data_IF_187636662490
#
_entry.id   IF_187636662490
#
_cell.length_a   1.000
_cell.length_b   1.000
_cell.length_c   1.000
_cell.angle_alpha   90.00
_cell.angle_beta   90.00
_cell.angle_gamma   90.00
#
_symmetry.space_group_name_H-M   'P 1'
#
loop_
_entity.id
_entity.type
_entity.pdbx_description
1 polymer ?
#
# COMPACT_ATOMS: atom_id res chain seq x y z
N UNK A 1 -11.67 1.67 18.33
CA UNK A 1 -12.28 2.53 17.00
C UNK A 1 -13.62 1.81 16.93
N UNK A 2 -15.17 2.14 17.02
CA UNK A 2 -16.43 1.52 16.96
C UNK A 2 -16.53 1.22 15.67
N UNK A 3 -16.55 -0.11 15.03
CA UNK A 3 -17.09 -1.13 13.72
C UNK A 3 -18.88 -0.25 13.68
N UNK A 4 -18.86 -0.20 12.41
CA UNK A 4 -20.18 0.10 12.06
C UNK A 4 -21.21 -0.83 12.79
N UNK A 5 -22.11 -0.62 13.69
CA UNK A 5 -23.28 -1.64 13.95
C UNK A 5 -23.92 -2.27 12.56
N UNK A 6 -23.97 -3.17 12.77
CA UNK A 6 -25.07 -4.41 12.08
C UNK A 6 -26.39 -3.60 11.92
N UNK A 7 -27.10 -3.64 10.69
CA UNK A 7 -28.48 -2.94 10.67
C UNK A 7 -29.40 -3.83 10.82
N UNK A 8 -30.53 -4.35 11.31
CA UNK A 8 -31.15 -4.96 11.18
C UNK A 8 -32.70 -5.18 9.93
N UNK A 9 -32.58 -5.98 9.49
CA UNK A 9 -33.44 -6.11 8.07
C UNK A 9 -34.86 -7.12 8.54
N UNK A 10 -35.53 -5.73 8.58
CA UNK A 10 -37.43 -6.95 9.30
C UNK A 10 -37.89 -7.75 8.51
N UNK A 11 -37.43 -7.63 6.92
CA UNK A 11 -38.43 -8.64 6.08
C UNK A 11 -37.52 -9.73 6.10
N UNK A 12 -36.36 -10.50 6.72
CA UNK A 12 -35.70 -11.25 6.70
C UNK A 12 -35.19 -11.94 8.25
N UNK A 13 -36.16 -10.95 9.21
CA UNK A 13 -35.34 -11.18 10.60
C UNK A 13 -34.33 -11.26 11.31
N UNK A 14 -33.53 -10.57 10.52
CA UNK A 14 -31.82 -11.23 10.98
C UNK A 14 -31.15 -9.49 10.75
N UNK A 15 -30.17 -9.62 11.65
CA UNK A 15 -28.96 -8.36 11.88
C UNK A 15 -28.12 -8.73 9.97
N UNK A 16 -28.53 -7.97 9.29
CA UNK A 16 -27.20 -7.28 7.91
C UNK A 16 -26.19 -6.58 8.44
N UNK A 17 -25.02 -7.47 8.78
CA UNK A 17 -24.09 -6.71 8.55
C UNK A 17 -23.91 -6.27 7.09
N UNK A 18 -23.09 -4.69 7.40
CA UNK A 18 -23.06 -4.16 5.77
C UNK A 18 -21.94 -4.94 4.64
N UNK A 19 -21.27 -6.02 5.16
CA UNK A 19 -20.80 -6.98 4.54
C UNK A 19 -21.64 -7.82 4.15
N UNK A 20 -22.82 -8.36 4.41
CA UNK A 20 -24.27 -9.19 3.78
C UNK A 20 -24.74 -9.09 2.36
N UNK A 21 -24.57 -7.31 1.63
CA UNK A 21 -24.97 -7.02 0.64
C UNK A 21 -25.30 -7.73 -0.46
N UNK A 22 -26.24 -7.79 -1.11
CA UNK A 22 -26.86 -9.17 -1.74
C UNK A 22 -25.68 -8.95 -2.89
N UNK A 23 -24.82 -10.18 -3.56
CA UNK A 23 -24.27 -10.10 -4.72
C UNK A 23 -24.69 -9.16 -5.97
N UNK A 24 -25.63 -9.03 -6.32
CA UNK A 24 -26.11 -8.25 -7.42
C UNK A 24 -26.23 -6.66 -6.70
N UNK A 25 -25.88 -6.05 -6.36
CA UNK A 25 -26.13 -4.81 -5.43
C UNK A 25 -23.95 -4.56 -5.64
N UNK A 26 -23.42 -5.56 -5.72
CA UNK A 26 -21.89 -5.61 -6.02
C UNK A 26 -21.53 -5.17 -7.00
N UNK A 27 -22.06 -5.75 -7.77
CA UNK A 27 -21.72 -5.73 -9.66
C UNK A 27 -21.69 -4.37 -10.14
N UNK A 28 -22.70 -3.32 -9.89
CA UNK A 28 -22.83 -1.98 -10.41
C UNK A 28 -21.38 -0.76 -9.45
N UNK A 29 -21.18 -1.69 -8.76
CA UNK A 29 -20.19 -0.52 -7.46
C UNK A 29 -19.16 -1.60 -6.72
N UNK A 30 -18.56 -2.69 -7.14
CA UNK A 30 -17.39 -3.52 -6.84
C UNK A 30 -16.35 -2.75 -6.56
N UNK A 31 -15.61 -1.81 -6.82
CA UNK A 31 -14.43 -0.97 -6.27
C UNK A 31 -14.67 -0.30 -4.98
N UNK A 32 -16.10 0.16 -4.78
CA UNK A 32 -16.99 1.01 -3.30
C UNK A 32 -16.82 -0.27 -2.49
N UNK A 33 -17.07 -1.07 -2.37
CA UNK A 33 -17.43 -2.32 -1.70
C UNK A 33 -16.21 -3.12 -1.41
N UNK A 34 -15.28 -4.05 -2.38
CA UNK A 34 -14.72 -4.85 -2.32
C UNK A 34 -12.97 -3.97 -1.80
N UNK A 35 -12.65 -3.10 -2.27
CA UNK A 35 -11.62 -2.25 -1.88
C UNK A 35 -11.70 -2.08 -0.43
N UNK A 36 -12.40 -1.71 0.27
CA UNK A 36 -12.02 -2.00 1.87
C UNK A 36 -12.02 -3.35 2.21
N UNK A 37 -12.74 -4.35 1.82
CA UNK A 37 -12.36 -5.73 2.52
C UNK A 37 -11.45 -6.17 1.79
N UNK A 38 -10.97 -6.43 0.89
CA UNK A 38 -9.70 -7.32 0.17
C UNK A 38 -8.64 -6.37 -0.01
N UNK A 39 -8.63 -5.27 -0.29
CA UNK A 39 -7.53 -4.28 -0.46
C UNK A 39 -6.65 -3.16 0.20
N UNK A 40 -7.69 -2.96 1.45
CA UNK A 40 -6.63 -2.19 2.84
C UNK A 40 -5.61 -3.38 3.43
N UNK A 41 -4.30 -2.37 3.28
CA UNK A 41 -3.07 -2.84 4.27
C UNK A 41 -3.76 -3.34 5.59
N UNK A 42 -4.38 -3.16 6.30
CA UNK A 42 -4.80 -3.85 7.77
C UNK A 42 -5.44 -5.14 7.53
N UNK A 43 -5.71 -5.64 6.45
CA UNK A 43 -6.63 -6.47 6.29
C UNK A 43 -5.56 -7.92 6.04
N UNK A 44 -4.61 -7.52 5.86
CA UNK A 44 -3.15 -8.47 5.99
C UNK A 44 -3.18 -9.35 7.09
N UNK A 45 -3.42 -8.62 8.39
CA UNK A 45 -2.99 -8.91 9.75
C UNK A 45 -2.82 -10.31 10.18
N UNK A 46 -4.34 -10.70 9.45
CA UNK A 46 -4.55 -12.40 10.05
C UNK A 46 -3.59 -13.12 8.94
N UNK A 47 -3.68 -12.70 7.39
CA UNK A 47 -2.50 -14.04 7.07
C UNK A 47 -1.13 -13.54 7.34
N UNK A 48 -0.60 -12.56 7.80
CA UNK A 48 0.09 -12.42 7.93
C UNK A 48 0.85 -13.29 9.31
N UNK A 49 -0.02 -13.26 10.58
CA UNK A 49 0.34 -13.92 11.77
C UNK A 49 -0.06 -15.36 11.55
N UNK A 50 -0.86 -16.11 10.69
CA UNK A 50 -0.86 -17.32 10.23
C UNK A 50 0.28 -17.91 9.56
N UNK A 51 1.24 -16.98 8.67
CA UNK A 51 2.26 -16.74 7.62
C UNK A 51 3.31 -16.68 7.88
N UNK A 52 4.09 -16.19 8.88
CA UNK A 52 5.32 -15.28 9.80
C UNK A 52 6.07 -15.61 8.26
N UNK A 53 6.50 -16.10 8.05
CA UNK A 53 7.30 -16.38 6.69
C UNK A 53 7.01 -15.72 5.38
N UNK A 54 5.77 -15.36 5.41
CA UNK A 54 5.21 -14.55 4.05
C UNK A 54 5.48 -13.28 3.33
N UNK A 55 6.76 -13.31 3.13
CA UNK A 55 7.13 -11.52 2.14
C UNK A 55 5.65 -11.05 1.92
N UNK A 56 4.97 -10.03 2.06
CA UNK A 56 4.36 -9.27 1.71
C UNK A 56 4.97 -7.63 0.95
N UNK A 57 4.82 -7.86 0.01
CA UNK A 57 4.70 -6.17 -0.46
C UNK A 57 3.52 -5.52 -0.66
N UNK A 58 3.37 -4.65 -0.64
CA UNK A 58 2.07 -3.41 -0.18
C UNK A 58 1.95 -2.57 -1.23
N UNK A 59 1.27 -2.98 -2.96
CA UNK A 59 1.77 -2.01 -3.83
C UNK A 59 1.10 -0.59 -3.85
N UNK A 60 2.13 0.47 -4.08
CA UNK A 60 1.77 1.51 -4.15
C UNK A 60 1.08 2.20 -2.39
N UNK A 61 1.56 1.23 -1.33
CA UNK A 61 1.48 1.70 -0.51
C UNK A 61 -0.06 1.58 0.04
N UNK A 62 -0.97 0.87 -0.79
CA UNK A 62 -2.06 0.27 -0.41
C UNK A 62 -3.24 1.35 -1.14
N UNK A 63 -3.21 2.35 -2.09
CA UNK A 63 -4.14 2.79 -2.80
C UNK A 63 -3.97 4.40 -3.87
N UNK A 64 -3.40 3.86 -5.38
CA UNK A 64 -3.38 4.87 -5.95
C UNK A 64 -4.23 6.03 -5.94
N UNK A 65 -5.60 5.36 -5.68
CA UNK A 65 -6.63 6.85 -5.32
C UNK A 65 -6.38 8.00 -3.99
N UNK A 66 -5.63 7.70 -3.06
CA UNK A 66 -5.31 8.33 -1.84
C UNK A 66 -4.33 9.21 -2.69
N UNK A 67 -3.09 8.77 -3.14
CA UNK A 67 -2.29 9.49 -3.91
C UNK A 67 -2.77 10.36 -4.77
N UNK A 68 -3.55 9.97 -6.01
CA UNK A 68 -4.34 10.70 -6.81
C UNK A 68 -4.97 11.74 -6.64
N UNK A 69 -5.79 11.66 -5.37
CA UNK A 69 -7.50 12.61 -4.87
C UNK A 69 -6.71 13.70 -3.70
N UNK A 70 -5.96 12.81 -3.01
CA UNK A 70 -5.78 13.89 -1.32
C UNK A 70 -4.99 14.65 -1.24
N UNK A 71 -5.74 16.22 -1.58
CA UNK A 71 -4.54 17.19 -1.07
C UNK A 71 -4.47 17.72 0.26
N UNK A 72 -4.70 16.43 1.17
CA UNK A 72 -4.17 16.64 2.30
C UNK A 72 -3.72 15.20 2.85
N UNK A 73 -2.05 15.44 3.23
CA UNK A 73 -2.06 13.99 3.86
C UNK A 73 -2.43 13.07 5.18
N UNK A 74 -2.68 14.27 5.83
CA UNK A 74 -3.46 13.67 7.10
C UNK A 74 -4.62 12.89 6.70
N UNK A 75 -5.44 12.39 5.59
CA UNK A 75 -6.27 11.60 5.69
C UNK A 75 -5.54 10.20 4.61
N UNK A 76 -4.49 10.39 4.80
CA UNK A 76 -4.06 8.67 4.32
C UNK A 76 -4.55 7.35 5.16
N UNK A 77 -5.48 7.07 5.29
CA UNK A 77 -6.02 5.61 6.15
C UNK A 77 -4.83 4.71 5.28
N UNK A 78 -5.03 4.52 4.12
CA UNK A 78 -4.14 3.29 3.51
C UNK A 78 -2.68 3.18 4.15
N UNK A 79 -2.38 4.20 3.62
CA UNK A 79 -0.77 5.02 3.82
C UNK A 79 -0.05 4.48 5.53
N UNK A 80 -1.27 4.61 6.20
CA UNK A 80 -0.70 5.04 7.72
C UNK A 80 -1.18 3.24 8.09
N UNK A 81 -1.83 3.43 7.92
CA UNK A 81 -2.09 1.08 7.58
C UNK A 81 -0.82 0.54 7.07
N UNK A 82 -0.46 0.70 5.56
CA UNK A 82 0.62 0.44 5.42
C UNK A 82 2.17 0.39 6.29
N UNK A 83 2.16 1.73 6.76
CA UNK A 83 3.45 2.06 7.77
C UNK A 83 3.14 1.41 8.86
N UNK A 84 2.12 1.24 9.33
CA UNK A 84 1.89 0.54 10.85
C UNK A 84 2.70 -1.20 10.43
N UNK A 85 1.90 -2.35 9.43
CA UNK A 85 2.27 -3.47 8.92
C UNK A 85 3.62 -3.15 8.81
N UNK A 86 4.64 -2.31 8.34
CA UNK A 86 5.95 -2.53 8.17
C UNK A 86 6.43 -2.50 9.38
N UNK A 87 5.96 -1.56 10.39
CA UNK A 87 6.72 -1.35 11.70
C UNK A 87 6.21 -2.58 12.48
N UNK A 88 5.29 -3.08 12.30
CA UNK A 88 4.45 -4.54 12.94
C UNK A 88 5.00 -5.81 12.68
N UNK A 89 5.35 -5.78 11.40
CA UNK A 89 5.90 -7.29 10.48
C UNK A 89 6.96 -7.01 9.54
N UNK A 90 8.17 -7.46 10.43
CA UNK A 90 9.46 -7.87 9.05
C UNK A 90 9.48 -8.13 8.64
N UNK A 91 8.90 -9.03 8.21
CA UNK A 91 8.52 -9.21 6.16
C UNK A 91 7.07 -8.84 5.38
N UNK A 92 7.29 -7.33 5.40
CA UNK A 92 6.21 -6.27 4.89
C UNK A 92 6.92 -5.35 4.47
N UNK A 93 6.54 -5.44 2.88
CA UNK A 93 7.20 -4.11 2.31
C UNK A 93 6.45 -3.04 1.50
N UNK A 94 6.85 -2.23 0.80
CA UNK A 94 5.69 -1.58 -0.06
C UNK A 94 6.97 -1.10 -1.01
N UNK A 95 5.99 -0.86 -2.40
CA UNK A 95 6.49 -0.23 -3.38
C UNK A 95 5.67 1.13 -3.62
N UNK A 96 7.03 2.10 -4.39
CA UNK A 96 5.84 3.30 -4.78
C UNK A 96 6.70 3.56 -6.73
N UNK A 97 5.53 3.42 -7.39
CA UNK A 97 5.36 3.30 -8.92
C UNK A 97 4.69 4.75 -9.13
N UNK A 98 4.13 4.61 -10.44
CA UNK A 98 3.38 5.05 -11.51
C UNK A 98 2.18 5.91 -10.82
N UNK A 99 1.57 5.67 -9.76
CA UNK A 99 1.02 6.30 -8.94
C UNK A 99 1.27 7.77 -8.15
N UNK A 100 2.55 7.71 -7.96
CA UNK A 100 3.29 8.82 -7.39
C UNK A 100 3.30 9.79 -8.09
N UNK A 101 2.16 10.07 -8.98
CA UNK A 101 2.46 10.96 -10.22
C UNK A 101 3.13 12.65 -10.03
N UNK A 102 2.32 13.15 -8.55
CA UNK A 102 2.21 14.11 -8.08
C UNK A 102 3.75 14.59 -7.15
N UNK A 103 4.27 15.53 -7.43
CA UNK A 103 5.73 15.78 -6.37
C UNK A 103 5.40 15.94 -5.58
N UNK A 104 4.28 16.07 -5.09
CA UNK A 104 3.98 16.68 -3.34
C UNK A 104 4.11 15.24 -2.30
N UNK A 105 3.56 14.49 -3.80
CA UNK A 105 3.43 12.63 -2.65
C UNK A 105 4.41 12.16 -2.57
N UNK A 106 5.74 12.63 -3.87
CA UNK A 106 7.28 12.00 -3.70
C UNK A 106 7.90 12.50 -2.71
N UNK A 107 7.61 14.10 -2.67
CA UNK A 107 8.47 14.95 -1.34
C UNK A 107 7.66 14.19 -0.41
N UNK A 108 6.02 14.03 0.40
CA UNK A 108 5.75 13.54 1.55
C UNK A 108 6.43 12.40 1.76
N UNK A 109 6.71 11.47 0.99
CA UNK A 109 7.07 9.83 1.14
C UNK A 109 8.74 10.02 1.38
N UNK A 110 9.46 10.37 0.65
CA UNK A 110 10.50 10.78 1.27
C UNK A 110 11.17 11.52 2.22
N UNK A 111 9.90 12.86 2.34
CA UNK A 111 10.19 12.65 4.28
C UNK A 111 10.19 11.49 5.46
N UNK A 112 9.07 11.13 4.88
CA UNK A 112 8.93 9.82 5.82
C UNK A 112 9.97 8.88 5.89
N UNK A 113 10.48 8.54 4.79
CA UNK A 113 11.87 7.51 4.15
C UNK A 113 13.12 8.04 5.33
N UNK A 114 12.83 9.61 4.98
CA UNK A 114 14.07 10.18 6.12
C UNK A 114 14.07 10.36 7.40
N UNK A 115 13.14 10.26 7.42
CA UNK A 115 12.41 10.23 9.47
C UNK A 115 12.56 8.74 9.75
N UNK A 116 12.30 7.54 9.14
CA UNK A 116 12.42 6.05 9.68
C UNK A 116 13.34 5.52 8.68
N UNK A 117 14.44 5.24 9.59
CA UNK A 117 15.62 4.46 9.00
C UNK A 117 15.32 3.25 8.52
N UNK A 118 14.21 2.70 9.36
CA UNK A 118 13.73 0.93 9.69
C UNK A 118 12.75 0.87 8.02
N UNK A 119 11.60 2.04 8.17
CA UNK A 119 10.79 2.29 6.87
C UNK A 119 11.92 1.95 5.34
N UNK A 120 12.92 3.02 5.90
CA UNK A 120 14.09 3.01 4.51
C UNK A 120 14.56 1.79 4.04
N UNK A 121 14.39 0.67 4.57
CA UNK A 121 14.98 -0.79 4.01
C UNK A 121 13.88 -1.66 4.30
N UNK A 122 12.34 -0.83 3.70
CA UNK A 122 11.00 -1.89 3.18
C UNK A 122 10.56 -1.11 2.41
N UNK A 123 10.92 0.05 1.67
CA UNK A 123 10.58 0.73 0.58
C UNK A 123 11.21 0.35 -0.94
N UNK A 124 10.59 -0.19 -1.67
CA UNK A 124 11.09 -0.20 -2.84
C UNK A 124 10.29 0.49 -4.45
N UNK A 125 11.22 0.65 -4.95
CA UNK A 125 10.68 1.49 -6.28
C UNK A 125 10.39 0.32 -7.52
N UNK A 126 9.18 0.42 -8.02
CA UNK A 126 8.67 -0.13 -9.18
C UNK A 126 8.08 0.64 -10.17
N UNK A 127 8.91 0.25 -11.51
CA UNK A 127 8.33 1.34 -12.26
C UNK A 127 7.03 1.30 -13.13
N UNK A 128 5.96 0.32 -13.50
CA UNK A 128 5.38 -0.06 -13.43
C UNK A 128 5.24 0.24 -15.20
N UNK A 129 6.50 -0.07 -15.51
CA UNK A 129 6.83 0.49 -17.17
C UNK A 129 5.43 0.58 -18.21
N UNK A 130 4.49 -0.33 -18.06
CA UNK A 130 3.55 -0.76 -19.72
C UNK A 130 2.61 0.22 -18.86
N UNK A 131 2.18 0.55 -17.80
CA UNK A 131 0.98 0.86 -16.90
C UNK A 131 1.68 2.59 -17.18
N UNK A 132 2.68 3.43 -17.18
CA UNK A 132 3.13 4.58 -17.52
C UNK A 132 3.33 5.11 -18.88
N UNK A 133 3.46 3.78 -19.36
CA UNK A 133 3.38 4.27 -21.01
C UNK A 133 2.29 4.60 -21.58
N UNK A 134 1.69 3.71 -21.23
CA UNK A 134 0.15 4.22 -21.49
C UNK A 134 -0.84 5.25 -20.94
N UNK A 135 -0.63 5.56 -19.53
CA UNK A 135 -1.61 6.61 -18.98
C UNK A 135 -0.90 8.14 -18.55
N UNK A 136 0.29 7.75 -18.60
CA UNK A 136 1.24 9.32 -17.98
C UNK A 136 2.34 9.76 -19.15
N UNK A 137 2.88 9.15 -19.94
CA UNK A 137 3.46 9.17 -20.78
C UNK A 137 4.70 8.07 -21.12
N UNK A 138 5.88 9.04 -21.04
CA UNK A 138 7.31 7.98 -20.95
C UNK A 138 7.54 7.57 -20.04
N UNK A 139 7.94 6.45 -19.23
CA UNK A 139 8.51 5.84 -18.89
C UNK A 139 9.94 6.86 -17.80
N UNK A 140 11.17 6.73 -19.48
CA UNK A 140 11.87 8.29 -19.08
C UNK A 140 11.31 9.28 -18.60
N UNK A 141 10.26 10.03 -18.68
CA UNK A 141 10.30 11.48 -17.99
C UNK A 141 9.91 11.27 -16.41
N UNK A 142 8.87 9.85 -16.09
CA UNK A 142 8.47 9.32 -14.97
C UNK A 142 9.47 9.21 -13.86
N UNK A 143 10.76 8.76 -14.60
CA UNK A 143 11.99 8.03 -13.87
C UNK A 143 12.75 9.35 -13.88
N UNK A 144 12.69 10.28 -14.09
CA UNK A 144 13.38 11.55 -14.16
C UNK A 144 12.74 12.12 -13.05
N UNK A 145 11.51 12.24 -12.86
CA UNK A 145 10.74 13.21 -12.11
C UNK A 145 11.27 12.52 -10.48
N UNK A 146 11.07 10.84 -11.07
CA UNK A 146 11.35 9.78 -9.51
C UNK A 146 12.87 10.95 -8.79
N UNK A 147 13.92 10.58 -9.89
CA UNK A 147 15.47 10.54 -9.68
C UNK A 147 15.72 12.12 -9.05
N UNK A 148 14.66 13.00 -9.51
CA UNK A 148 15.19 14.34 -9.18
C UNK A 148 14.56 14.55 -7.25
N UNK A 149 13.88 13.79 -7.30
CA UNK A 149 13.66 14.27 -5.75
C UNK A 149 14.09 13.00 -4.52
N UNK A 150 14.35 11.59 -5.07
CA UNK A 150 15.10 10.59 -4.52
C UNK A 150 16.19 10.42 -5.75
N UNK A 151 17.46 10.90 -5.73
CA UNK A 151 18.47 10.18 -6.61
C UNK A 151 18.97 8.91 -6.24
N UNK A 152 19.48 7.95 -7.55
CA UNK A 152 20.22 6.81 -6.57
C UNK A 152 21.33 6.76 -6.01
N UNK A 153 22.12 8.12 -6.00
CA UNK A 153 23.59 7.82 -5.10
C UNK A 153 22.82 7.95 -3.55
N UNK A 154 22.08 8.80 -3.08
CA UNK A 154 21.20 8.94 -1.96
C UNK A 154 20.88 7.73 -1.75
N UNK A 155 19.88 7.18 -2.08
CA UNK A 155 18.78 5.98 -2.26
C UNK A 155 19.05 4.81 -2.57
N UNK A 156 20.38 4.27 -2.86
CA UNK A 156 20.50 2.94 -3.67
C UNK A 156 19.91 1.80 -3.12
N UNK A 157 19.80 1.82 -1.75
CA UNK A 157 18.76 0.61 -1.33
C UNK A 157 17.49 0.35 -1.93
N UNK A 158 16.31 1.83 -2.00
CA UNK A 158 15.25 1.83 -2.54
C UNK A 158 15.63 1.18 -4.05
N UNK A 159 16.42 1.23 -4.80
CA UNK A 159 15.87 1.22 -6.49
C UNK A 159 16.90 -0.50 -6.45
N UNK A 160 17.30 -0.87 -5.45
CA UNK A 160 17.93 -2.15 -5.67
C UNK A 160 17.79 -3.05 -4.56
N UNK A 161 19.02 -3.32 -3.20
CA UNK A 161 18.80 -3.84 -2.66
C UNK A 161 17.71 -4.16 -1.63
N UNK A 162 16.76 -3.12 -1.10
CA UNK A 162 15.33 -3.87 -1.00
C UNK A 162 14.68 -4.61 -1.68
N UNK A 163 15.03 -4.24 -2.90
CA UNK A 163 13.95 -5.83 -3.91
C UNK A 163 15.00 -6.71 -4.06
N UNK A 164 16.44 -6.56 -3.65
CA UNK A 164 17.03 -8.36 -3.59
C UNK A 164 16.73 -8.89 -2.20
N UNK A 165 16.81 -7.92 -1.12
CA UNK A 165 16.21 -8.85 0.03
C UNK A 165 14.98 -9.44 0.13
N UNK A 166 13.41 -8.36 -0.81
CA UNK A 166 12.43 -8.88 -1.09
C UNK A 166 12.27 -9.79 -1.56
N UNK A 167 12.86 -10.46 -2.74
CA UNK A 167 13.06 -11.46 -3.19
C UNK A 167 13.59 -12.67 -3.50
N UNK A 168 14.76 -12.55 -2.98
CA UNK A 168 15.53 -13.69 -2.50
C UNK A 168 16.18 -14.04 -1.29
N UNK A 169 15.96 -13.24 -0.09
CA UNK A 169 16.13 -13.36 0.99
C UNK A 169 15.62 -15.03 1.74
N UNK A 170 15.68 -14.99 2.88
CA UNK A 170 14.86 -15.85 3.82
C UNK A 170 14.40 -15.19 5.08
N UNK A 171 13.20 -15.28 5.50
CA UNK A 171 12.96 -14.25 6.87
C UNK A 171 13.69 -14.65 8.05
N UNK A 172 14.00 -14.20 8.87
CA UNK A 172 14.90 -14.59 10.14
C UNK A 172 13.78 -14.20 10.75
N UNK A 173 12.77 -15.51 11.35
CA UNK A 173 12.39 -15.28 12.28
C UNK A 173 13.04 -15.47 13.99
N UNK A 174 13.48 -14.31 14.25
CA UNK A 174 13.72 -14.44 15.88
C UNK A 174 12.28 -14.43 16.75
N UNK A 175 12.91 -16.24 17.49
CA UNK A 175 12.33 -16.41 18.85
C UNK A 175 12.76 -15.88 19.86
N UNK A 176 12.01 -14.77 20.48
CA UNK A 176 12.25 -14.66 22.03
C UNK A 176 11.80 -15.27 23.04
#
# INVERSE_FOLDING_TARGET
MNLPRSEYDATNDRYIDKWDAPLVALEKNRNKYYKPILLYPDRWRPVLDANPELKLNIAHFGSSDEWANNNDPDTWNSLDQTFRLIQDFSNVYADFSYAFAKKKNMQYLKRRIDGDRYLATRVMYGSDFYLNEIMKGTVTEHLNNVLNIMPRPDYPNIYFSNAIRFMFEKVVIQFN
#
